data_IF_841898306764
#
_entry.id   IF_841898306764
#
_cell.length_a   1.000
_cell.length_b   1.000
_cell.length_c   1.000
_cell.angle_alpha   90.00
_cell.angle_beta   90.00
_cell.angle_gamma   90.00
#
_symmetry.space_group_name_H-M   'P 1'
#
loop_
_entity.id
_entity.type
_entity.pdbx_description
1 polymer ?
#
# COMPACT_ATOMS: atom_id res chain seq x y z
N UNK A 1 -15.18 5.53 -1.59
CA UNK A 1 -14.32 4.70 -1.49
C UNK A 1 -14.99 3.35 -0.79
N UNK A 2 -14.43 2.46 -1.64
CA UNK A 2 -15.27 1.03 -1.35
C UNK A 2 -14.30 -0.26 -1.00
N UNK A 3 -14.90 -0.93 -0.13
CA UNK A 3 -13.85 -2.33 0.47
C UNK A 3 -14.08 -3.81 -0.83
N UNK A 4 -13.17 -4.56 -1.61
CA UNK A 4 -13.31 -5.08 -2.32
C UNK A 4 -12.24 -5.99 -2.34
N UNK A 5 -12.44 -7.52 -2.59
CA UNK A 5 -11.82 -8.36 -2.96
C UNK A 5 -10.85 -8.31 -4.53
N UNK A 6 -10.07 -8.64 -4.29
CA UNK A 6 -8.75 -8.28 -5.55
C UNK A 6 -9.33 -8.90 -7.08
N UNK A 7 -10.10 -9.89 -6.98
CA UNK A 7 -10.49 -10.36 -8.18
C UNK A 7 -11.85 -10.20 -8.43
N UNK A 8 -12.39 -10.46 -9.19
CA UNK A 8 -13.36 -10.30 -10.15
C UNK A 8 -14.92 -11.54 -9.87
N UNK A 9 -13.99 -12.78 -9.34
CA UNK A 9 -14.44 -14.16 -9.43
C UNK A 9 -15.04 -14.01 -7.50
N UNK A 10 -14.87 -12.90 -6.68
CA UNK A 10 -15.22 -13.50 -5.06
C UNK A 10 -14.46 -14.77 -4.59
N UNK A 11 -13.48 -15.20 -4.76
CA UNK A 11 -12.75 -15.94 -4.31
C UNK A 11 -11.67 -14.91 -3.79
N UNK A 12 -11.51 -15.93 -2.08
CA UNK A 12 -10.99 -14.89 -1.39
C UNK A 12 -11.63 -13.69 -0.80
N UNK A 13 -12.88 -13.66 -0.56
CA UNK A 13 -13.64 -12.39 -0.53
C UNK A 13 -13.51 -11.95 0.74
N UNK A 14 -13.09 -12.25 1.67
CA UNK A 14 -12.84 -11.42 3.06
C UNK A 14 -11.41 -11.03 3.37
N UNK A 15 -10.43 -10.72 2.28
CA UNK A 15 -9.72 -10.22 1.65
C UNK A 15 -9.45 -9.28 1.41
N UNK A 16 -10.82 -8.38 1.90
CA UNK A 16 -11.34 -7.01 0.86
C UNK A 16 -10.26 -5.98 0.90
N UNK A 17 -9.67 -4.62 0.20
CA UNK A 17 -8.54 -3.96 0.08
C UNK A 17 -9.28 -2.55 -0.15
N UNK A 18 -8.63 -1.81 -0.24
CA UNK A 18 -8.85 -0.47 -0.63
C UNK A 18 -9.51 0.18 -2.55
N UNK A 19 -10.74 0.30 -2.77
CA UNK A 19 -11.29 0.10 -4.14
C UNK A 19 -11.71 1.68 -4.50
N UNK A 20 -11.31 2.71 -5.36
CA UNK A 20 -11.55 3.89 -5.38
C UNK A 20 -12.08 3.48 -7.05
N UNK A 21 -13.57 3.82 -7.07
CA UNK A 21 -14.44 4.06 -8.15
C UNK A 21 -14.83 2.79 -8.67
N UNK A 22 -14.60 2.07 -8.26
CA UNK A 22 -15.05 0.03 -8.55
C UNK A 22 -13.45 -0.39 -9.56
N UNK A 23 -12.53 0.60 -9.36
CA UNK A 23 -11.26 0.35 -10.63
C UNK A 23 -10.56 -1.14 -10.11
N UNK A 24 -11.02 -1.51 -8.67
CA UNK A 24 -10.43 -2.55 -8.22
C UNK A 24 -9.18 -2.56 -7.09
N UNK A 25 -8.83 -3.58 -6.15
CA UNK A 25 -7.74 -2.41 -5.29
C UNK A 25 -5.82 -2.71 -5.61
N UNK A 26 -5.58 -3.38 -7.00
CA UNK A 26 -4.22 -3.43 -7.90
C UNK A 26 -4.65 -1.93 -8.69
N UNK A 27 -5.22 -1.17 -8.34
CA UNK A 27 -5.46 0.17 -9.02
C UNK A 27 -5.47 1.34 -8.23
N UNK A 28 -5.11 0.90 -6.85
CA UNK A 28 -5.08 2.08 -6.13
C UNK A 28 -3.72 2.30 -5.47
N UNK A 29 -3.39 3.16 -5.82
CA UNK A 29 -1.37 3.00 -5.35
C UNK A 29 -2.01 3.62 -3.82
N UNK A 30 -0.56 2.63 -3.19
CA UNK A 30 -0.70 3.06 -1.31
C UNK A 30 0.72 3.55 -1.20
N UNK A 31 0.48 4.99 -0.54
CA UNK A 31 2.44 5.44 -0.20
C UNK A 31 1.77 5.73 1.43
N UNK A 32 3.24 5.95 1.72
CA UNK A 32 3.61 6.32 3.22
C UNK A 32 4.52 7.50 2.71
N UNK A 33 4.47 8.50 3.71
CA UNK A 33 5.10 9.57 3.41
C UNK A 33 5.82 10.23 1.93
N UNK A 34 4.65 9.47 1.20
CA UNK A 34 5.09 9.28 -0.62
C UNK A 34 5.41 9.03 -0.62
N UNK A 35 6.00 8.02 -0.13
CA UNK A 35 6.64 6.78 -0.67
C UNK A 35 6.17 5.55 -1.30
N UNK A 36 5.98 5.45 -1.99
CA UNK A 36 5.36 3.95 -2.53
C UNK A 36 5.30 2.68 -1.73
N UNK A 37 4.26 1.79 -1.71
CA UNK A 37 4.07 0.55 -0.85
C UNK A 37 3.77 -0.73 -1.79
N UNK A 38 4.83 -1.70 -2.20
CA UNK A 38 4.72 -2.44 -2.99
C UNK A 38 4.82 -3.84 -2.75
N UNK A 39 4.79 -4.45 -1.45
CA UNK A 39 4.82 -5.46 0.09
C UNK A 39 3.81 -6.41 -0.71
N UNK A 40 2.32 -5.99 -1.02
CA UNK A 40 1.70 -6.93 -2.40
C UNK A 40 2.18 -7.61 -2.94
N UNK A 41 3.22 -7.31 -4.01
CA UNK A 41 3.54 -7.65 -5.38
C UNK A 41 4.40 -9.20 -5.01
N UNK A 42 4.69 -9.56 -3.83
CA UNK A 42 5.44 -10.43 -3.20
C UNK A 42 4.51 -11.80 -3.37
N UNK A 43 3.79 -11.31 -3.47
CA UNK A 43 2.15 -12.55 -3.41
C UNK A 43 2.05 -13.04 -4.84
N UNK A 44 1.70 -13.83 -5.08
CA UNK A 44 1.44 -14.53 -6.34
C UNK A 44 0.06 -13.79 -6.69
N UNK A 45 0.15 -13.36 -7.99
CA UNK A 45 -1.10 -12.74 -9.05
C UNK A 45 -1.55 -14.35 -9.60
N UNK A 46 -2.93 -14.37 -9.03
CA UNK A 46 -3.48 -15.80 -9.80
C UNK A 46 -4.04 -15.30 -11.19
N UNK A 47 -4.90 -16.50 -12.04
CA UNK A 47 -5.02 -16.55 -13.47
C UNK A 47 -6.72 -15.58 -13.41
N UNK A 48 -7.05 -15.12 -12.17
CA UNK A 48 -8.35 -14.52 -12.78
C UNK A 48 -8.02 -13.15 -11.60
N UNK A 49 -6.38 -12.92 -11.21
CA UNK A 49 -6.81 -12.13 -10.43
C UNK A 49 -6.76 -11.87 -9.36
N UNK A 50 -6.93 -12.33 -8.45
CA UNK A 50 -6.92 -12.65 -7.03
C UNK A 50 -4.91 -12.65 -6.64
N UNK A 51 -5.03 -12.39 -5.58
CA UNK A 51 -3.87 -12.57 -4.81
C UNK A 51 -4.66 -12.77 -3.06
N UNK A 52 -3.82 -13.95 -2.45
CA UNK A 52 -4.07 -14.06 -0.85
C UNK A 52 -2.94 -13.05 -0.50
N UNK A 53 -3.75 -11.57 -0.30
CA UNK A 53 -2.69 -10.71 0.38
C UNK A 53 -3.73 -9.77 0.94
N UNK A 54 -4.05 -9.26 2.78
CA UNK A 54 -4.30 -8.31 2.83
C UNK A 54 -4.23 -7.24 2.64
N UNK A 55 -3.63 -6.70 1.33
CA UNK A 55 -3.20 -5.01 0.99
C UNK A 55 -1.87 -4.39 1.55
N UNK A 56 -2.26 -3.12 1.01
CA UNK A 56 -0.82 -2.55 1.67
C UNK A 56 -0.74 -1.17 2.57
N UNK A 57 -2.30 -1.52 3.20
CA UNK A 57 -3.16 -0.19 3.99
C UNK A 57 -2.94 -0.52 5.75
N UNK A 58 -2.01 -1.62 6.20
CA UNK A 58 -1.91 -2.11 7.37
C UNK A 58 -0.27 -2.39 8.04
N UNK A 59 0.44 -1.26 7.26
CA UNK A 59 1.90 -1.13 7.56
C UNK A 59 1.89 0.13 8.31
N UNK A 60 1.52 0.97 8.66
CA UNK A 60 1.35 2.02 9.68
C UNK A 60 -0.06 1.93 10.43
N UNK A 61 0.29 1.81 12.51
CA UNK A 61 -0.61 1.81 12.78
C UNK A 61 -1.16 3.09 13.07
N UNK A 62 -2.69 3.16 13.37
CA UNK A 62 -3.80 4.32 12.88
C UNK A 62 -3.24 5.69 13.92
N UNK A 63 -2.61 5.08 15.17
CA UNK A 63 -2.79 6.49 15.93
C UNK A 63 -1.84 7.02 15.94
N UNK A 64 -0.41 6.69 14.89
CA UNK A 64 0.70 7.42 14.07
C UNK A 64 0.55 7.91 13.05
N UNK A 65 -0.80 7.94 12.87
CA UNK A 65 -1.46 8.58 11.21
C UNK A 65 -1.35 10.14 11.66
N UNK A 66 -0.67 10.57 10.94
CA UNK A 66 -0.82 12.46 10.94
C UNK A 66 -2.35 12.67 10.11
N UNK A 67 -2.11 12.10 8.92
CA UNK A 67 -3.60 12.46 7.96
C UNK A 67 -3.56 11.43 7.05
N UNK A 68 -4.40 11.52 6.59
CA UNK A 68 -4.17 10.51 4.99
C UNK A 68 -5.29 11.21 3.83
N UNK A 69 -4.19 11.02 3.30
CA UNK A 69 -4.80 12.01 1.24
C UNK A 69 -5.17 10.87 0.43
N UNK A 70 -6.54 10.98 0.16
CA UNK A 70 -7.06 10.20 -1.00
C UNK A 70 -7.32 10.91 -2.16
N UNK A 71 -6.22 10.56 -3.19
CA UNK A 71 -6.23 11.44 -4.33
C UNK A 71 -7.69 10.46 -5.38
N UNK A 72 -8.16 10.57 -6.31
CA UNK A 72 -9.23 10.09 -6.85
C UNK A 72 -9.23 10.55 -8.58
N UNK A 73 -9.14 9.70 -8.80
CA UNK A 73 -9.53 10.13 -10.80
C UNK A 73 -8.13 11.01 -11.49
N UNK A 74 -8.27 12.02 -12.05
CA UNK A 74 -7.63 12.80 -12.95
C UNK A 74 -6.28 13.21 -12.23
N UNK A 75 -6.80 13.57 -10.95
CA UNK A 75 -5.52 14.22 -9.74
C UNK A 75 -4.14 13.20 -9.59
N UNK A 76 -4.93 11.85 -9.72
CA UNK A 76 -3.98 10.92 -8.93
C UNK A 76 -2.37 10.55 -9.93
N UNK A 77 -3.20 11.15 -11.80
CA UNK A 77 -2.49 10.21 -12.68
C UNK A 77 -0.93 10.85 -13.12
N UNK A 78 -0.58 11.72 -11.89
CA UNK A 78 0.44 12.53 -11.91
C UNK A 78 1.43 11.59 -11.29
N UNK A 79 0.68 10.64 -10.02
CA UNK A 79 1.35 9.67 -9.12
C UNK A 79 2.04 8.74 -10.32
N UNK A 80 1.95 8.55 -11.38
CA UNK A 80 2.15 7.60 -12.24
C UNK A 80 1.84 6.09 -11.94
N UNK A 81 2.20 4.75 -12.10
CA UNK A 81 2.35 3.84 -12.26
C UNK A 81 1.25 3.34 -10.89
N UNK A 82 0.19 2.16 -11.37
CA UNK A 82 -0.35 1.85 -10.04
C UNK A 82 -1.93 2.78 -10.12
N UNK A 83 -1.84 4.32 -10.20
CA UNK A 83 -2.81 5.37 -9.47
C UNK A 83 -3.68 5.12 -10.49
N UNK A 84 -4.18 4.66 -11.30
CA UNK A 84 -5.18 4.61 -12.33
C UNK A 84 -6.47 4.47 -11.58
N UNK A 85 -6.97 3.96 -10.34
CA UNK A 85 -8.04 4.24 -9.91
C UNK A 85 -7.86 5.44 -8.70
N UNK A 86 -6.26 5.06 -7.79
CA UNK A 86 -6.08 6.63 -7.48
C UNK A 86 -5.59 6.08 -6.18
N UNK A 87 -5.03 7.19 -5.39
CA UNK A 87 -3.81 7.26 -4.42
C UNK A 87 -4.11 7.24 -3.16
N UNK A 88 -3.62 6.92 -2.12
CA UNK A 88 -4.21 6.66 -0.61
C UNK A 88 -2.34 7.08 -0.25
N UNK A 89 -2.38 7.98 0.14
CA UNK A 89 -0.89 8.35 1.07
C UNK A 89 -1.64 8.30 2.26
N UNK A 90 -0.34 8.02 3.16
CA UNK A 90 -0.35 7.64 4.70
C UNK A 90 0.47 8.29 5.00
N UNK A 91 -0.15 9.46 5.63
CA UNK A 91 1.25 10.68 6.26
C UNK A 91 1.39 9.82 7.92
N UNK A 92 2.28 10.07 7.59
CA UNK A 92 2.72 9.83 10.02
C UNK A 92 3.12 11.08 10.46
N UNK A 93 3.10 10.64 12.08
CA UNK A 93 3.31 11.98 12.71
C UNK A 93 4.89 12.07 12.24
N UNK A 94 5.26 13.62 12.32
CA UNK A 94 6.68 14.09 11.96
C UNK A 94 7.49 14.15 13.60
N UNK A 95 8.98 14.18 13.55
CA UNK A 95 9.32 14.74 14.68
C UNK A 95 9.31 16.22 14.76
N UNK A 96 9.36 16.41 16.22
CA UNK A 96 8.95 17.42 17.25
C UNK A 96 10.43 18.21 17.60
N UNK A 97 10.24 19.56 18.02
CA UNK A 97 11.64 20.04 18.62
C UNK A 97 11.16 19.95 19.98
N UNK A 98 10.09 19.73 20.73
CA UNK A 98 10.19 19.33 22.17
C UNK A 98 9.67 18.08 22.41
N UNK A 99 9.81 17.49 23.23
CA UNK A 99 9.85 15.92 23.98
C UNK A 99 8.13 15.85 23.95
N UNK A 100 7.88 15.09 23.27
CA UNK A 100 6.38 14.47 23.15
C UNK A 100 6.38 13.32 23.40
N UNK A 101 5.11 12.51 23.77
CA UNK A 101 5.02 11.10 23.69
C UNK A 101 3.83 10.86 23.91
N UNK A 102 2.93 9.27 23.41
CA UNK A 102 1.85 8.94 23.80
C UNK A 102 2.22 7.36 23.79
N UNK A 103 0.83 6.58 24.82
CA UNK A 103 0.65 5.28 24.84
C UNK A 103 -0.73 5.46 24.32
N UNK A 104 -1.06 4.57 23.37
CA UNK A 104 -2.68 4.40 23.29
C UNK A 104 -2.60 2.59 23.48
N UNK A 105 -4.17 2.56 23.38
CA UNK A 105 -4.34 0.93 23.81
C UNK A 105 -6.25 1.09 23.08
N UNK A 106 -6.10 0.13 22.57
CA UNK A 106 -7.04 0.23 21.69
C UNK A 106 -7.65 -1.85 21.96
N UNK A 107 -9.07 -1.83 22.10
CA UNK A 107 -9.66 -3.21 21.82
C UNK A 107 -10.91 -2.75 21.40
N UNK A 108 -11.81 -3.72 20.86
CA UNK A 108 -12.96 -3.72 20.24
C UNK A 108 -13.42 -5.39 21.16
N UNK A 109 -14.70 -5.73 21.28
CA UNK A 109 -15.38 -6.85 21.83
C UNK A 109 -16.62 -7.56 20.62
N UNK A 110 -16.47 -7.87 19.88
CA UNK A 110 -17.50 -8.41 18.97
C UNK A 110 -19.13 -9.08 19.95
N UNK A 111 -19.89 -8.88 19.45
CA UNK A 111 -20.97 -9.69 19.91
C UNK A 111 -20.98 -11.17 19.89
N UNK A 112 -20.78 -11.30 18.72
CA UNK A 112 -20.96 -13.00 18.56
C UNK A 112 -19.41 -13.26 18.90
N UNK A 113 -19.51 -14.37 19.53
CA UNK A 113 -18.69 -15.46 19.61
C UNK A 113 -17.82 -15.70 18.57
N UNK A 114 -18.58 -16.10 17.39
CA UNK A 114 -17.65 -16.57 16.29
C UNK A 114 -16.56 -15.24 15.21
N UNK A 115 -16.62 -14.39 15.98
CA UNK A 115 -15.95 -12.72 15.32
C UNK A 115 -14.83 -12.64 15.85
N UNK A 116 -13.62 -12.65 15.41
CA UNK A 116 -12.33 -12.30 15.77
C UNK A 116 -12.09 -10.73 16.11
N UNK A 117 -11.96 -11.18 17.64
CA UNK A 117 -11.53 -9.32 18.67
C UNK A 117 -10.16 -8.81 17.77
N UNK A 118 -9.84 -7.59 18.52
CA UNK A 118 -8.64 -6.84 17.61
C UNK A 118 -8.56 -5.91 19.14
N UNK A 119 -7.45 -6.34 19.68
CA UNK A 119 -5.99 -5.28 20.48
C UNK A 119 -5.15 -5.16 19.81
N UNK A 120 -4.84 -3.86 20.33
CA UNK A 120 -3.96 -3.06 19.75
C UNK A 120 -3.25 -2.10 21.17
N UNK A 121 -2.01 -1.98 20.97
CA UNK A 121 -1.10 -1.15 21.73
C UNK A 121 0.00 -0.44 21.15
N UNK A 122 0.40 0.46 21.09
CA UNK A 122 1.48 1.43 20.40
C UNK A 122 1.63 2.65 21.44
N UNK A 123 3.32 3.00 20.81
CA UNK A 123 3.82 4.22 21.82
C UNK A 123 4.60 4.99 20.36
N UNK A 124 4.50 6.11 20.73
CA UNK A 124 5.30 7.44 19.83
C UNK A 124 6.37 8.09 20.77
N UNK A 125 6.61 8.23 20.49
CA UNK A 125 7.86 9.26 20.93
C UNK A 125 8.32 10.39 20.09
N UNK A 126 8.86 11.58 20.46
CA UNK A 126 9.06 12.26 19.77
C UNK A 126 9.82 13.49 20.27
N UNK A 127 11.08 13.80 19.87
CA UNK A 127 11.73 15.15 20.51
C UNK A 127 12.77 15.54 19.68
N UNK A 128 13.58 16.20 20.52
CA UNK A 128 15.06 17.05 19.87
C UNK A 128 16.28 15.86 20.49
N UNK A 129 17.16 15.06 19.51
CA UNK A 129 18.76 14.84 19.98
C UNK A 129 19.79 15.52 20.44
N UNK A 130 19.77 17.33 19.54
CA UNK A 130 20.70 18.00 19.44
C UNK A 130 20.13 19.24 19.16
N UNK A 131 19.12 19.92 20.18
CA UNK A 131 18.44 21.06 20.09
C UNK A 131 17.34 20.82 18.67
N UNK A 132 17.23 22.06 17.78
CA UNK A 132 16.51 22.23 17.00
C UNK A 132 17.13 21.30 15.57
N UNK A 133 19.03 21.25 15.54
CA UNK A 133 19.74 20.58 14.68
C UNK A 133 19.32 19.35 13.94
N UNK A 134 18.60 18.59 15.06
CA UNK A 134 18.96 17.15 14.90
C UNK A 134 17.50 16.51 15.96
N UNK A 135 16.71 15.78 15.58
CA UNK A 135 15.00 16.01 16.35
C UNK A 135 14.99 14.15 15.42
N UNK A 136 14.50 13.54 16.57
CA UNK A 136 13.70 12.48 16.34
C UNK A 136 12.21 11.77 16.11
N UNK A 137 11.75 11.06 15.70
CA UNK A 137 10.31 9.98 15.81
C UNK A 137 10.48 8.80 15.99
N UNK A 138 10.30 8.30 17.27
CA UNK A 138 10.42 6.23 17.63
C UNK A 138 8.94 5.91 17.62
N UNK A 139 8.07 4.96 16.80
CA UNK A 139 6.96 4.55 17.15
C UNK A 139 7.00 3.34 17.26
N UNK A 140 6.57 2.61 18.04
CA UNK A 140 6.39 0.64 17.97
C UNK A 140 4.30 0.30 18.17
N UNK A 141 4.47 -0.66 17.24
CA UNK A 141 3.36 -1.20 17.33
C UNK A 141 2.97 -2.90 17.49
N UNK A 142 2.38 -3.06 18.49
CA UNK A 142 1.82 -4.22 18.46
C UNK A 142 0.10 -4.83 18.41
N UNK A 143 -0.57 -5.47 17.63
CA UNK A 143 -1.64 -5.50 17.36
C UNK A 143 -2.07 -6.70 17.16
N UNK A 144 -3.36 -7.60 17.58
CA UNK A 144 -3.11 -8.86 17.27
C UNK A 144 -4.90 -8.38 16.94
N UNK A 145 -5.59 -8.69 15.68
CA UNK A 145 -6.89 -9.58 15.17
C UNK A 145 -7.16 -10.66 15.40
N UNK A 146 -7.71 -11.57 15.80
CA UNK A 146 -8.18 -12.84 15.99
C UNK A 146 -8.82 -13.30 15.22
N UNK A 147 -8.93 -14.23 14.22
CA UNK A 147 -9.75 -14.93 13.12
C UNK A 147 -11.06 -15.09 13.61
N UNK A 148 -11.97 -15.10 12.74
CA UNK A 148 -13.19 -14.95 12.84
C UNK A 148 -12.85 -17.07 12.80
N UNK A 149 -14.68 -17.50 13.57
CA UNK A 149 -14.34 -19.40 13.62
C UNK A 149 -14.61 -19.55 12.07
N UNK A 150 -13.61 -20.86 12.07
CA UNK A 150 -13.67 -21.85 10.90
C UNK A 150 -15.37 -22.04 10.67
N UNK A 151 -16.49 -22.17 11.13
CA UNK A 151 -17.51 -22.52 11.56
C UNK A 151 -18.51 -21.34 10.91
N UNK A 152 -17.79 -20.17 11.07
CA UNK A 152 -19.03 -19.16 11.20
C UNK A 152 -20.16 -18.84 9.87
N UNK A 153 -19.43 -19.44 8.63
CA UNK A 153 -20.42 -19.19 7.57
C UNK A 153 -21.13 -20.89 7.51
N UNK A 154 -20.51 -21.70 7.74
CA UNK A 154 -21.00 -23.24 7.61
C UNK A 154 -22.51 -23.45 8.35
N UNK A 155 -22.28 -22.82 9.83
CA UNK A 155 -23.32 -22.73 10.77
C UNK A 155 -24.43 -22.05 10.27
N UNK A 156 -24.45 -20.93 8.94
CA UNK A 156 -25.45 -20.00 8.78
C UNK A 156 -26.10 -20.71 7.64
N UNK A 157 -25.37 -21.15 6.21
CA UNK A 157 -25.79 -21.38 5.44
C UNK A 157 -25.24 -22.60 4.62
N UNK A 158 -24.14 -23.41 5.16
CA UNK A 158 -23.32 -24.66 4.77
C UNK A 158 -22.36 -24.06 3.58
N UNK A 159 -21.64 -23.47 3.58
CA UNK A 159 -20.94 -22.46 2.62
C UNK A 159 -19.77 -22.62 3.89
N UNK A 160 -18.70 -23.52 2.69
CA UNK A 160 -16.99 -23.86 3.01
C UNK A 160 -16.09 -22.03 2.88
N UNK A 161 -16.57 -21.24 2.52
CA UNK A 161 -15.94 -19.96 2.49
C UNK A 161 -15.60 -19.60 3.81
N UNK A 162 -14.30 -19.42 4.13
CA UNK A 162 -13.80 -18.88 5.69
C UNK A 162 -14.37 -17.46 5.72
N UNK A 163 -14.34 -17.28 7.29
CA UNK A 163 -14.27 -16.14 7.53
C UNK A 163 -12.95 -15.06 7.29
N UNK A 164 -13.09 -14.06 8.26
CA UNK A 164 -11.88 -13.07 7.91
C UNK A 164 -10.46 -13.60 8.52
N UNK A 165 -9.37 -13.58 8.19
CA UNK A 165 -8.34 -13.99 8.21
C UNK A 165 -7.71 -13.47 9.92
N UNK A 166 -7.02 -13.65 10.68
CA UNK A 166 -6.84 -13.20 11.71
C UNK A 166 -5.40 -12.50 11.47
N UNK A 167 -4.45 -11.18 12.21
CA UNK A 167 -3.47 -11.03 11.63
C UNK A 167 -2.71 -10.59 13.12
N UNK A 168 -1.37 -10.63 13.18
CA UNK A 168 -0.79 -10.34 14.22
C UNK A 168 0.46 -9.26 13.76
N UNK A 169 0.39 -7.76 13.91
CA UNK A 169 1.36 -6.48 13.32
C UNK A 169 2.38 -6.61 14.73
N UNK A 170 3.36 -6.70 14.22
CA UNK A 170 4.58 -6.17 15.24
C UNK A 170 5.51 -5.31 14.52
N UNK A 171 5.08 -3.65 14.28
CA UNK A 171 5.69 -2.53 13.63
C UNK A 171 7.15 -1.57 14.63
N UNK A 172 7.95 -1.76 14.27
CA UNK A 172 9.03 -0.21 14.85
C UNK A 172 9.72 0.74 13.48
N UNK A 173 9.40 1.66 13.72
CA UNK A 173 9.91 2.84 13.14
C UNK A 173 10.44 3.88 13.22
N UNK A 174 11.73 4.62 12.96
CA UNK A 174 12.55 5.41 13.16
C UNK A 174 12.55 6.65 12.52
N UNK A 175 12.60 7.94 12.71
CA UNK A 175 12.88 8.88 11.65
C UNK A 175 14.24 10.08 12.39
N UNK A 176 14.65 10.26 11.94
CA UNK A 176 15.76 11.61 12.61
C UNK A 176 16.08 12.30 10.99
N UNK A 177 15.60 13.51 11.59
CA UNK A 177 15.19 14.96 10.81
C UNK A 177 16.77 15.33 11.49
N UNK A 178 17.74 15.61 10.37
CA UNK A 178 18.98 16.83 10.64
C UNK A 178 18.65 17.99 9.76
N UNK A 179 18.62 18.90 10.10
CA UNK A 179 18.49 20.32 10.16
C UNK A 179 20.35 21.00 9.75
N UNK A 180 21.15 20.68 8.49
CA UNK A 180 22.21 20.68 8.21
C UNK A 180 22.20 22.25 8.64
N UNK A 181 21.63 22.97 7.33
CA UNK A 181 21.37 24.50 7.76
C UNK A 181 19.50 24.65 8.15
N UNK A 182 18.89 25.64 7.92
CA UNK A 182 17.61 26.27 7.95
C UNK A 182 16.99 26.01 6.77
N UNK A 183 17.67 25.92 5.50
CA UNK A 183 17.25 25.90 4.51
C UNK A 183 17.66 24.55 3.90
N UNK A 184 18.12 24.03 4.81
CA UNK A 184 18.16 21.94 4.04
C UNK A 184 18.53 21.62 5.41
N UNK A 185 17.51 20.07 4.71
CA UNK A 185 16.89 19.51 6.47
C UNK A 185 17.22 17.84 5.18
N UNK A 186 17.80 17.03 6.27
CA UNK A 186 17.84 15.69 5.43
C UNK A 186 17.05 14.52 6.61
N UNK A 187 16.31 13.98 6.35
CA UNK A 187 15.56 12.92 6.47
C UNK A 187 15.58 11.56 6.43
N UNK A 188 16.54 10.84 7.67
CA UNK A 188 16.63 9.48 7.53
C UNK A 188 15.51 8.84 7.87
N UNK A 189 14.83 7.74 7.61
CA UNK A 189 14.00 7.10 7.63
C UNK A 189 14.35 5.27 7.73
N UNK A 190 13.82 4.58 8.89
CA UNK A 190 13.80 3.37 8.83
C UNK A 190 12.42 2.85 9.34
N UNK A 191 12.15 1.40 9.40
CA UNK A 191 10.75 0.86 9.43
C UNK A 191 11.05 -1.33 9.25
N UNK A 192 10.43 -1.46 10.18
CA UNK A 192 10.56 -3.19 9.96
C UNK A 192 8.78 -3.21 10.73
N UNK A 193 8.53 -4.02 9.97
CA UNK A 193 6.98 -4.43 9.90
C UNK A 193 7.08 -5.39 10.07
N UNK A 194 6.07 -6.83 10.70
CA UNK A 194 5.55 -8.04 10.36
C UNK A 194 4.69 -8.17 11.06
N UNK A 195 3.69 -8.65 9.69
CA UNK A 195 2.41 -9.34 10.20
C UNK A 195 2.33 -10.92 9.62
N UNK A 196 2.17 -11.75 10.74
CA UNK A 196 1.55 -13.03 10.30
C UNK A 196 0.19 -13.46 10.68
N UNK A 197 -0.62 -14.02 10.01
CA UNK A 197 -1.91 -14.78 9.77
C UNK A 197 -2.01 -14.91 11.07
N UNK A 198 -3.67 -15.50 11.53
CA UNK A 198 -4.18 -16.48 12.26
C UNK A 198 -5.01 -17.07 11.04
N UNK A 199 -5.07 -18.22 10.36
CA UNK A 199 -5.31 -18.72 9.86
C UNK A 199 -6.86 -19.60 9.92
N UNK A 200 -8.01 -19.09 9.27
CA UNK A 200 -9.75 -18.68 9.18
C UNK A 200 -9.86 -19.91 7.81
N UNK A 201 -9.12 -21.19 7.48
CA UNK A 201 -9.33 -21.72 6.88
C UNK A 201 -9.64 -21.32 5.17
N UNK A 202 -9.49 -20.26 4.95
CA UNK A 202 -9.50 -19.90 3.68
C UNK A 202 -8.47 -20.65 2.47
N UNK A 203 -9.59 -20.88 1.51
CA UNK A 203 -8.91 -20.96 0.06
C UNK A 203 -9.50 -20.81 -1.08
N UNK A 204 -8.75 -20.69 -1.94
CA UNK A 204 -9.04 -19.67 -3.47
C UNK A 204 -10.77 -20.11 -3.40
N UNK A 205 -11.13 -21.40 -4.20
CA UNK A 205 -12.33 -21.73 -4.34
C UNK A 205 -13.25 -22.26 -2.97
N UNK A 206 -12.76 -21.95 -2.31
CA UNK A 206 -14.09 -22.62 -1.07
C UNK A 206 -13.92 -23.92 -0.80
N UNK A 207 -13.08 -24.66 -0.38
CA UNK A 207 -13.42 -26.37 -1.04
C UNK A 207 -12.04 -26.70 -0.23
N UNK A 208 -12.03 -26.09 1.30
CA UNK A 208 -11.37 -26.51 2.43
C UNK A 208 -11.63 -28.00 2.58
N UNK A 209 -13.17 -28.27 2.32
CA UNK A 209 -14.24 -29.63 2.76
C UNK A 209 -12.86 -30.75 1.75
N UNK A 210 -12.43 -30.41 1.04
CA UNK A 210 -11.45 -31.34 -0.17
C UNK A 210 -10.67 -31.64 -0.06
N UNK A 211 -9.66 -31.09 1.46
CA UNK A 211 -8.37 -31.14 1.47
C UNK A 211 -8.03 -32.53 2.29
N UNK A 212 -6.82 -33.08 1.55
CA UNK A 212 -5.96 -33.83 1.44
C UNK A 212 -5.74 -34.06 3.70
N UNK A 213 -6.56 -35.35 4.25
CA UNK A 213 -6.30 -35.46 5.48
C UNK A 213 -6.53 -34.54 6.93
N UNK A 214 -7.66 -33.70 5.74
CA UNK A 214 -8.08 -32.24 6.50
C UNK A 214 -6.91 -31.65 7.19
N UNK A 215 -6.11 -31.53 5.83
CA UNK A 215 -4.61 -30.60 6.45
C UNK A 215 -5.18 -29.34 6.80
N UNK A 216 -6.10 -28.54 6.05
CA UNK A 216 -6.52 -27.33 6.19
C UNK A 216 -7.45 -26.84 7.26
N UNK A 217 -8.10 -27.75 8.04
CA UNK A 217 -9.02 -27.50 8.90
C UNK A 217 -7.85 -27.57 10.22
N UNK A 218 -7.01 -28.53 9.97
CA UNK A 218 -6.13 -28.69 11.32
C UNK A 218 -4.82 -27.28 10.91
N UNK A 219 -4.64 -26.66 10.64
CA UNK A 219 -4.17 -25.23 10.36
C UNK A 219 -5.03 -23.86 10.91
N UNK A 220 -6.47 -24.45 11.52
CA UNK A 220 -6.69 -23.27 11.91
C UNK A 220 -6.38 -22.78 13.08
N UNK A 221 -5.89 -21.41 13.16
CA UNK A 221 -5.70 -20.89 14.31
C UNK A 221 -4.31 -20.67 14.08
N UNK A 222 -2.97 -21.41 13.17
CA UNK A 222 -2.05 -21.48 13.26
C UNK A 222 -1.42 -19.85 11.97
N UNK A 223 -0.20 -19.81 12.11
CA UNK A 223 0.57 -18.61 11.53
C UNK A 223 0.91 -19.68 9.86
N UNK A 224 -0.05 -19.40 8.94
CA UNK A 224 0.18 -20.10 7.75
C UNK A 224 0.92 -19.18 6.90
N UNK A 225 1.00 -17.92 6.73
CA UNK A 225 1.27 -16.99 6.13
C UNK A 225 1.97 -16.03 7.42
N UNK A 226 3.35 -15.48 6.84
CA UNK A 226 3.87 -13.81 7.18
C UNK A 226 4.98 -13.28 5.98
N UNK A 227 4.25 -12.19 6.38
CA UNK A 227 5.24 -10.77 5.60
C UNK A 227 6.54 -10.09 6.36
N UNK A 228 7.83 -9.85 6.00
CA UNK A 228 8.33 -8.74 6.39
C UNK A 228 8.60 -8.16 5.38
N UNK A 229 8.79 -6.65 6.09
CA UNK A 229 8.62 -5.54 5.56
C UNK A 229 9.83 -4.94 5.96
N UNK A 230 10.59 -4.61 5.24
CA UNK A 230 11.87 -3.63 5.62
C UNK A 230 11.78 -2.40 4.95
N UNK A 231 12.16 -1.16 5.06
CA UNK A 231 11.93 0.31 4.60
C UNK A 231 13.37 0.77 5.33
N UNK A 232 13.85 1.26 4.26
CA UNK A 232 15.25 2.50 4.72
C UNK A 232 14.91 3.53 3.61
N UNK A 233 14.91 5.01 4.21
CA UNK A 233 14.66 6.26 3.22
C UNK A 233 15.90 7.16 3.57
N UNK A 234 16.39 7.85 2.40
CA UNK A 234 16.52 8.91 2.94
C UNK A 234 16.10 10.17 2.45
N UNK A 235 15.75 11.14 2.33
CA UNK A 235 15.27 12.34 2.08
C UNK A 235 15.91 13.65 2.34
N UNK A 236 16.43 14.41 1.25
CA UNK A 236 16.90 16.34 1.47
C UNK A 236 15.61 16.81 1.08
N UNK A 237 15.94 18.10 1.70
CA UNK A 237 14.32 18.90 1.26
C UNK A 237 15.65 20.28 1.51
N UNK A 238 15.71 20.90 0.41
CA UNK A 238 15.97 22.38 0.08
C UNK A 238 14.88 23.00 0.26
N UNK A 239 14.93 24.58 0.41
CA UNK A 239 14.47 25.82 0.22
C UNK A 239 15.78 26.85 0.20
N UNK A 240 14.99 27.50 -1.15
CA UNK A 240 15.98 28.24 -1.52
C UNK A 240 15.14 29.75 -1.65
N UNK A 241 16.14 30.25 -1.92
CA UNK A 241 15.44 31.89 -2.46
C UNK A 241 15.26 31.86 -3.79
N UNK A 242 15.48 30.75 -4.71
CA UNK A 242 14.49 30.80 -6.27
C UNK A 242 13.32 29.75 -5.90
N UNK A 243 13.31 29.01 -4.84
CA UNK A 243 12.37 27.86 -4.76
C UNK A 243 13.00 26.65 -4.04
N UNK A 244 11.60 25.32 -4.07
CA UNK A 244 12.27 24.08 -3.32
C UNK A 244 13.07 23.06 -4.05
N UNK A 245 13.25 22.49 -3.37
CA UNK A 245 14.12 21.11 -3.91
C UNK A 245 13.78 20.13 -2.45
N UNK A 246 13.33 18.57 -4.01
CA UNK A 246 12.67 17.69 -2.99
C UNK A 246 14.10 16.28 -3.10
N UNK A 247 14.84 15.65 -2.79
CA UNK A 247 15.57 14.10 -3.65
C UNK A 247 15.01 13.37 -2.27
N UNK A 248 14.65 12.31 -2.98
CA UNK A 248 14.82 10.91 -2.01
C UNK A 248 15.15 8.97 -2.56
N UNK A 249 15.94 8.92 -1.83
CA UNK A 249 15.83 7.64 -2.38
C UNK A 249 15.74 6.52 -1.00
N UNK A 250 14.78 5.48 -1.98
CA UNK A 250 13.96 4.34 -0.63
C UNK A 250 14.58 2.95 -1.26
N UNK A 251 14.72 2.54 -0.55
CA UNK A 251 14.53 0.98 -0.51
C UNK A 251 13.68 0.04 0.14
N UNK A 252 13.07 -0.93 -0.29
CA UNK A 252 12.09 -1.58 0.50
C UNK A 252 12.29 -3.04 0.35
N UNK A 253 12.36 -4.37 1.44
CA UNK A 253 12.43 -5.23 1.16
C UNK A 253 11.51 -5.92 1.47
N UNK A 254 10.56 -6.94 0.90
CA UNK A 254 9.22 -7.61 1.27
C UNK A 254 9.96 -9.23 1.32
N UNK A 255 9.97 -9.53 2.46
CA UNK A 255 9.71 -11.26 2.39
C UNK A 255 8.28 -11.99 2.60
N UNK A 256 8.00 -12.66 1.66
CA UNK A 256 6.46 -13.46 1.96
C UNK A 256 7.16 -15.19 2.38
N UNK A 257 7.02 -15.77 3.67
CA UNK A 257 6.74 -16.92 3.82
C UNK A 257 5.72 -17.34 4.32
N UNK A 258 5.26 -18.40 3.46
CA UNK A 258 4.10 -19.26 3.66
C UNK A 258 3.98 -20.72 3.25
N UNK A 259 3.02 -21.41 3.68
CA UNK A 259 3.22 -22.50 3.10
C UNK A 259 2.84 -22.56 1.70
N UNK A 260 3.21 -24.16 1.24
CA UNK A 260 2.97 -24.30 -0.42
C UNK A 260 1.65 -24.29 -0.56
N UNK A 261 0.95 -23.96 -1.88
CA UNK A 261 -0.38 -24.26 -2.31
C UNK A 261 -0.28 -25.19 -3.71
N UNK A 262 -1.21 -25.58 -4.16
CA UNK A 262 -1.27 -25.85 -5.51
C UNK A 262 -1.63 -24.84 -6.52
N UNK A 263 -0.66 -25.25 -7.31
CA UNK A 263 -0.57 -24.01 -8.48
C UNK A 263 -2.21 -24.20 -9.89
N UNK A 264 -2.95 -25.49 -9.73
CA UNK A 264 -3.78 -25.69 -10.83
C UNK A 264 -4.39 -26.75 -9.83
N UNK A 265 -5.75 -27.23 -11.00
CA UNK A 265 -6.64 -28.35 -10.43
C UNK A 265 -7.67 -27.82 -9.64
N UNK A 266 -7.87 -29.15 -9.00
CA UNK A 266 -8.61 -28.82 -7.69
C UNK A 266 -7.54 -28.31 -6.51
N UNK A 267 -6.81 -28.54 -6.43
CA UNK A 267 -6.15 -27.89 -5.27
C UNK A 267 -5.30 -26.52 -5.63
N UNK A 268 -6.08 -25.76 -6.59
CA UNK A 268 -5.56 -24.55 -7.11
C UNK A 268 -5.84 -23.28 -5.99
N UNK A 269 -4.56 -23.09 -5.04
CA UNK A 269 -4.84 -22.10 -4.28
C UNK A 269 -5.49 -22.49 -2.58
N UNK A 270 -4.87 -23.80 -2.76
CA UNK A 270 -5.26 -24.88 -1.40
C UNK A 270 -3.81 -24.70 -0.76
N UNK A 271 -3.60 -24.69 0.52
CA UNK A 271 -2.92 -25.23 1.24
C UNK A 271 -2.89 -26.89 0.76
N UNK A 272 -1.20 -27.60 0.53
CA UNK A 272 -1.31 -29.15 0.05
C UNK A 272 -0.07 -29.70 0.84
N UNK A 273 0.61 -28.56 1.74
CA UNK A 273 1.62 -28.86 2.12
C UNK A 273 2.27 -28.26 3.40
N UNK A 274 2.66 -28.80 4.35
CA UNK A 274 3.50 -28.23 5.72
C UNK A 274 4.88 -27.50 4.96
N UNK A 275 5.24 -27.58 3.91
CA UNK A 275 6.53 -26.90 3.66
C UNK A 275 6.12 -25.48 3.36
N UNK A 276 7.06 -24.21 4.03
CA UNK A 276 7.28 -23.33 3.91
C UNK A 276 7.98 -22.97 2.64
N UNK A 277 7.44 -21.82 2.03
CA UNK A 277 8.38 -21.07 0.90
C UNK A 277 8.50 -19.66 0.76
N UNK A 278 9.55 -19.08 0.64
CA UNK A 278 9.94 -17.28 0.68
C UNK A 278 9.52 -17.08 -0.94
N UNK A 279 8.97 -15.86 -0.99
CA UNK A 279 9.14 -14.84 -2.47
C UNK A 279 9.70 -13.87 -1.65
N UNK A 280 10.42 -13.33 -2.40
CA UNK A 280 11.77 -11.85 -2.44
C UNK A 280 11.18 -11.20 -2.94
N UNK A 281 10.33 -9.70 -2.96
CA UNK A 281 10.66 -8.62 -3.18
C UNK A 281 11.51 -7.52 -2.96
N UNK A 282 12.35 -6.81 -3.80
CA UNK A 282 13.38 -5.62 -3.28
C UNK A 282 13.06 -4.58 -4.09
N UNK A 283 12.79 -3.15 -4.05
CA UNK A 283 11.83 -2.08 -4.48
C UNK A 283 12.59 -1.09 -4.24
N UNK A 284 13.28 -0.48 -5.42
CA UNK A 284 14.12 0.74 -5.11
C UNK A 284 13.49 2.04 -5.71
N UNK A 285 13.22 2.96 -5.27
CA UNK A 285 12.76 4.00 -5.40
C UNK A 285 13.75 4.98 -5.30
N UNK A 286 14.00 6.08 -6.43
CA UNK A 286 14.55 7.14 -6.46
C UNK A 286 14.09 8.68 -6.78
N UNK A 287 13.78 9.97 -6.63
CA UNK A 287 12.75 10.59 -7.06
C UNK A 287 13.49 12.23 -6.82
N UNK A 288 13.76 12.98 -8.09
CA UNK A 288 13.88 14.63 -7.41
C UNK A 288 12.73 15.35 -8.10
N UNK A 289 12.34 16.54 -7.18
CA UNK A 289 11.97 17.19 -8.02
C UNK A 289 11.99 18.70 -7.77
N UNK A 290 12.07 19.57 -8.16
CA UNK A 290 12.04 20.95 -7.79
C UNK A 290 10.79 21.98 -8.60
N UNK A 291 10.30 22.88 -7.42
CA UNK A 291 9.26 23.91 -7.84
C UNK A 291 9.70 25.26 -7.55
N UNK A 292 9.39 25.83 -8.60
CA UNK A 292 10.20 27.67 -8.16
C UNK A 292 8.93 28.51 -8.49
N UNK A 293 8.45 29.39 -8.07
CA UNK A 293 7.56 30.41 -8.85
C UNK A 293 8.08 31.00 -10.11
N UNK A 294 7.48 31.40 -11.54
CA UNK A 294 7.73 32.37 -12.35
C UNK A 294 6.72 32.90 -12.86
N UNK A 295 6.83 34.12 -12.57
CA UNK A 295 5.66 34.88 -13.48
C UNK A 295 6.73 35.73 -14.76
N UNK A 296 5.73 35.25 -15.62
CA UNK A 296 5.89 35.62 -17.33
C UNK A 296 4.15 36.45 -17.67
N UNK A 297 3.58 36.06 -17.77
CA UNK A 297 2.14 36.52 -17.84
C UNK A 297 1.54 37.22 -16.56
N UNK A 298 1.08 35.75 -16.14
CA UNK A 298 0.44 35.76 -14.72
C UNK A 298 1.54 34.95 -13.81
N UNK A 299 1.42 35.05 -12.53
CA UNK A 299 1.73 34.10 -11.16
C UNK A 299 1.50 32.94 -11.75
N UNK A 300 2.84 31.67 -11.52
CA UNK A 300 2.76 30.51 -11.92
C UNK A 300 3.77 30.24 -11.08
N UNK A 301 3.55 28.83 -10.41
CA UNK A 301 4.62 28.07 -9.82
C UNK A 301 4.75 26.21 -10.99
N UNK A 302 5.81 26.46 -11.18
CA UNK A 302 6.58 25.05 -11.50
C UNK A 302 6.93 24.66 -11.23
N UNK A 303 6.87 22.73 -11.33
CA UNK A 303 7.57 21.85 -10.76
C UNK A 303 7.56 21.27 -11.83
N UNK A 304 8.87 20.69 -11.54
CA UNK A 304 10.20 19.71 -12.42
C UNK A 304 10.34 18.52 -11.56
N UNK A 305 10.46 17.68 -12.41
CA UNK A 305 10.64 16.11 -11.38
C UNK A 305 11.16 14.88 -12.33
N UNK A 306 11.83 14.37 -11.66
CA UNK A 306 12.49 12.74 -12.26
C UNK A 306 11.81 11.67 -11.19
N UNK A 307 12.01 10.75 -11.61
CA UNK A 307 11.57 9.38 -10.62
C UNK A 307 12.60 8.16 -11.79
N UNK A 308 13.07 7.57 -10.72
CA UNK A 308 13.67 5.87 -10.94
C UNK A 308 13.02 4.99 -10.41
N UNK A 309 12.48 3.92 -10.45
CA UNK A 309 11.40 2.35 -9.57
C UNK A 309 12.27 1.24 -10.65
N UNK A 310 12.71 0.48 -9.40
CA UNK A 310 12.87 -0.72 -9.83
C UNK A 310 12.56 -1.83 -9.14
N UNK A 311 12.02 -2.97 -9.41
CA UNK A 311 11.26 -3.95 -8.55
C UNK A 311 12.24 -5.03 -8.87
N UNK A 312 12.76 -5.95 -8.07
CA UNK A 312 13.08 -7.36 -8.33
C UNK A 312 12.18 -8.29 -7.51
N UNK A 313 11.71 -9.49 -8.08
CA UNK A 313 10.94 -10.40 -7.20
C UNK A 313 11.36 -11.60 -7.30
N UNK A 314 12.17 -12.74 -6.40
CA UNK A 314 12.14 -14.11 -6.56
C UNK A 314 11.25 -14.71 -5.81
N UNK A 315 10.15 -15.62 -6.93
CA UNK A 315 9.06 -16.21 -6.29
C UNK A 315 9.64 -17.81 -6.72
N UNK A 316 10.22 -18.46 -6.05
CA UNK A 316 10.41 -20.19 -6.65
C UNK A 316 9.01 -20.49 -6.25
N UNK A 317 7.73 -20.64 -5.29
CA UNK A 317 6.69 -21.14 -5.15
C UNK A 317 5.70 -21.13 -6.63
N UNK A 318 5.68 -20.24 -7.32
CA UNK A 318 4.79 -19.97 -8.58
C UNK A 318 5.58 -19.98 -9.52
N UNK A 319 6.65 -20.64 -9.91
CA UNK A 319 7.29 -21.46 -10.93
C UNK A 319 7.29 -23.14 -11.10
N UNK A 320 6.76 -23.15 -9.86
CA UNK A 320 6.17 -25.24 -9.57
C UNK A 320 5.41 -25.95 -10.41
N UNK A 321 4.77 -25.03 -11.32
CA UNK A 321 3.57 -26.13 -12.32
C UNK A 321 4.46 -26.52 -13.03
N UNK A 322 4.10 -27.83 -12.92
CA UNK A 322 4.58 -29.31 -14.29
C UNK A 322 3.50 -29.33 -14.98
N UNK A 323 3.90 -29.72 -16.59
CA UNK A 323 3.56 -30.11 -17.85
C UNK A 323 3.72 -31.25 -18.26
N UNK A 324 3.62 -32.41 -17.77
CA UNK A 324 4.25 -33.64 -18.28
C UNK A 324 3.66 -33.75 -19.56
N UNK A 325 2.80 -33.74 -20.24
CA UNK A 325 2.11 -33.58 -21.59
C UNK A 325 1.96 -32.54 -22.36
N UNK A 326 2.27 -31.37 -22.06
CA UNK A 326 2.43 -30.07 -22.82
C UNK A 326 3.94 -29.53 -23.11
N UNK A 327 4.44 -29.46 -24.37
CA UNK A 327 5.36 -28.76 -25.02
C UNK A 327 4.77 -27.75 -24.84
N UNK A 328 5.58 -26.35 -24.58
CA UNK A 328 5.71 -24.91 -24.88
C UNK A 328 7.02 -24.45 -25.23
N UNK A 329 6.91 -23.70 -26.35
CA UNK A 329 8.57 -23.53 -26.71
C UNK A 329 8.51 -22.71 -26.17
N UNK A 330 10.11 -22.55 -25.96
CA UNK A 330 10.38 -21.22 -25.12
C UNK A 330 10.44 -21.40 -23.73
N UNK A 331 9.54 -22.43 -22.86
CA UNK A 331 9.04 -22.72 -21.90
C UNK A 331 9.61 -24.41 -21.37
N UNK A 332 10.59 -24.30 -20.31
CA UNK A 332 11.19 -25.79 -19.80
C UNK A 332 9.65 -26.41 -18.93
N UNK A 333 9.35 -27.64 -19.74
CA UNK A 333 8.47 -28.73 -19.09
C UNK A 333 9.02 -29.28 -17.43
N UNK A 334 10.44 -28.82 -17.45
CA UNK A 334 10.63 -28.84 -15.81
C UNK A 334 10.82 -27.74 -15.09
N UNK A 335 10.04 -27.70 -13.88
CA UNK A 335 9.92 -26.59 -12.88
C UNK A 335 11.57 -26.17 -12.84
N UNK A 336 12.00 -27.04 -12.32
CA UNK A 336 13.41 -26.56 -11.66
C UNK A 336 14.72 -26.17 -12.68
N UNK A 337 14.26 -26.10 -13.56
CA UNK A 337 14.57 -25.44 -14.90
C UNK A 337 14.27 -23.76 -15.05
N UNK A 338 13.47 -23.88 -14.53
CA UNK A 338 12.52 -21.76 -14.98
C UNK A 338 13.70 -21.46 -13.95
N UNK A 339 13.47 -19.93 -14.25
CA UNK A 339 13.91 -18.82 -13.25
C UNK A 339 12.88 -18.47 -12.24
N UNK A 340 12.97 -18.18 -10.89
CA UNK A 340 12.38 -17.54 -10.25
C UNK A 340 12.04 -16.15 -9.75
N UNK A 341 13.18 -15.71 -10.86
CA UNK A 341 13.65 -14.47 -10.56
C UNK A 341 12.98 -13.67 -11.95
N UNK A 342 12.20 -12.65 -11.70
CA UNK A 342 11.89 -11.46 -12.52
C UNK A 342 11.98 -10.02 -11.95
N UNK A 343 12.37 -8.88 -12.72
CA UNK A 343 12.81 -7.60 -12.45
C UNK A 343 12.15 -6.53 -13.33
N UNK A 344 11.67 -5.53 -13.36
CA UNK A 344 11.03 -4.25 -14.08
C UNK A 344 11.61 -3.08 -13.56
N UNK A 345 12.45 -1.98 -14.64
CA UNK A 345 12.56 -1.05 -14.53
C UNK A 345 11.90 0.40 -14.98
N UNK A 346 11.55 1.19 -14.53
CA UNK A 346 11.02 2.21 -14.92
C UNK A 346 11.45 3.73 -14.82
N UNK A 347 11.75 4.47 -15.85
CA UNK A 347 12.51 5.63 -15.43
C UNK A 347 10.96 6.92 -16.11
N UNK A 348 11.26 7.73 -15.46
CA UNK A 348 10.44 8.98 -15.81
C UNK A 348 10.83 10.14 -15.26
N UNK A 349 10.02 11.17 -15.83
CA UNK A 349 9.94 12.44 -16.03
C UNK A 349 8.99 13.29 -16.26
N UNK A 350 8.55 14.17 -15.29
CA UNK A 350 7.67 15.01 -15.38
C UNK A 350 7.65 16.60 -14.83
N UNK A 351 6.58 17.15 -15.55
CA UNK A 351 6.41 18.73 -15.77
C UNK A 351 4.84 19.11 -14.89
N UNK A 352 4.63 20.00 -14.48
CA UNK A 352 3.86 20.53 -13.73
C UNK A 352 3.47 22.00 -13.48
N UNK A 353 2.71 22.47 -13.56
CA UNK A 353 2.68 23.93 -14.05
C UNK A 353 1.57 24.89 -12.96
N UNK A 354 1.28 25.28 -12.33
CA UNK A 354 -0.08 26.03 -11.49
C UNK A 354 0.51 27.36 -11.66
N UNK A 355 -0.95 27.70 -12.55
CA UNK A 355 -0.93 28.90 -12.92
C UNK A 355 -2.13 29.81 -12.38
N UNK A 356 -1.90 30.79 -11.93
CA UNK A 356 -3.43 31.41 -11.86
C UNK A 356 -3.64 32.40 -13.00
N UNK A 357 -4.30 31.77 -13.30
CA UNK A 357 -5.03 32.44 -15.02
C UNK A 357 -5.58 34.00 -14.39
N UNK A 358 -6.22 34.30 -13.74
CA UNK A 358 -6.68 35.37 -13.03
C UNK A 358 -6.65 35.16 -11.71
N UNK A 359 -7.61 36.09 -10.87
CA UNK A 359 -7.88 35.98 -8.87
C UNK A 359 -8.66 34.90 -8.81
N UNK A 360 -8.88 33.98 -9.58
CA UNK A 360 -10.63 33.39 -9.11
C UNK A 360 -10.12 31.89 -9.87
N UNK A 361 -9.14 31.93 -10.93
CA UNK A 361 -9.34 30.84 -12.16
C UNK A 361 -7.69 30.23 -11.39
N UNK A 362 -7.63 29.25 -11.54
CA UNK A 362 -6.64 28.36 -11.21
C UNK A 362 -6.35 27.30 -12.51
N UNK A 363 -5.28 27.04 -13.34
CA UNK A 363 -5.31 26.07 -14.55
C UNK A 363 -3.64 25.05 -13.75
N UNK A 364 -4.16 24.38 -13.82
CA UNK A 364 -2.66 22.86 -13.93
C UNK A 364 -2.73 21.82 -14.47
N UNK A 365 -1.96 22.34 -15.81
CA UNK A 365 -1.60 21.26 -16.54
C UNK A 365 -0.16 20.75 -16.40
N UNK A 366 0.06 19.47 -16.54
CA UNK A 366 1.22 18.59 -16.56
C UNK A 366 1.07 17.46 -17.30
N UNK A 367 2.71 17.16 -17.87
CA UNK A 367 2.65 16.06 -18.55
C UNK A 367 3.74 14.81 -17.65
N UNK A 368 3.82 13.87 -17.83
CA UNK A 368 4.19 12.67 -17.25
C UNK A 368 4.48 11.35 -18.44
N UNK A 369 6.08 11.89 -18.47
CA UNK A 369 6.53 10.82 -19.34
C UNK A 369 7.31 8.99 -18.94
N UNK A 370 7.13 7.97 -19.04
CA UNK A 370 7.19 7.18 -18.23
C UNK A 370 7.94 6.02 -19.35
N UNK A 371 9.03 5.83 -18.96
CA UNK A 371 9.43 4.42 -19.92
C UNK A 371 9.96 3.36 -19.14
N UNK A 372 9.25 2.19 -19.73
CA UNK A 372 9.44 1.48 -18.55
C UNK A 372 10.12 -0.12 -19.54
N UNK A 373 11.23 -0.79 -19.04
CA UNK A 373 12.32 -1.62 -19.63
C UNK A 373 12.07 -2.38 -20.29
N UNK A 374 10.64 -3.12 -19.98
CA UNK A 374 9.96 -4.44 -20.75
C UNK A 374 8.51 -3.69 -21.95
N UNK A 375 7.94 -2.53 -21.73
CA UNK A 375 6.63 -2.25 -21.87
C UNK A 375 6.99 -1.01 -22.99
N UNK A 376 8.05 -0.11 -22.73
CA UNK A 376 8.64 1.08 -23.83
C UNK A 376 8.25 2.04 -23.18
N UNK A 377 7.53 2.85 -23.85
CA UNK A 377 7.15 4.25 -23.33
C UNK A 377 5.85 5.21 -23.48
N UNK A 378 5.52 5.54 -22.48
CA UNK A 378 4.14 5.74 -22.13
C UNK A 378 4.02 7.57 -22.13
N UNK A 379 2.92 8.32 -22.25
CA UNK A 379 2.77 9.59 -22.16
C UNK A 379 1.22 9.80 -21.48
N UNK A 380 1.42 10.60 -20.19
CA UNK A 380 0.36 10.50 -19.50
C UNK A 380 0.05 12.14 -19.01
N UNK A 381 -0.87 13.24 -19.87
CA UNK A 381 -1.21 14.23 -19.85
C UNK A 381 -2.06 14.41 -19.01
N UNK A 382 -2.06 15.66 -18.35
CA UNK A 382 -3.09 16.23 -17.02
C UNK A 382 -3.39 17.54 -17.11
N UNK A 383 -4.86 17.45 -17.29
CA UNK A 383 -5.32 19.36 -16.73
C UNK A 383 -6.54 19.15 -15.53
N UNK A 384 -6.11 19.73 -14.46
CA UNK A 384 -7.05 20.25 -13.68
C UNK A 384 -7.18 21.66 -13.70
N UNK A 385 -8.33 22.03 -13.47
CA UNK A 385 -9.13 23.98 -13.36
C UNK A 385 -9.68 23.88 -11.76
N UNK A 386 -9.25 24.98 -11.64
CA UNK A 386 -10.31 25.44 -10.02
C UNK A 386 -11.06 26.93 -10.69
N UNK A 387 -12.37 26.75 -10.53
CA UNK A 387 -13.03 28.43 -11.17
C UNK A 387 -13.86 28.73 -9.91
N UNK A 388 -13.55 30.05 -9.23
CA UNK A 388 -14.56 30.59 -8.33
C UNK A 388 -15.20 31.16 -8.91
N UNK A 389 -16.58 30.87 -8.52
CA UNK A 389 -17.82 31.90 -8.88
C UNK A 389 -18.57 33.02 -8.08
N UNK A 390 -18.16 33.34 -7.07
CA UNK A 390 -18.19 34.07 -6.05
C UNK A 390 -19.43 33.98 -5.37
N UNK A 391 -19.91 34.37 -4.03
CA UNK A 391 -21.24 33.54 -3.06
C UNK A 391 -22.49 34.51 -3.87
N UNK A 392 -22.93 33.58 -4.43
CA UNK A 392 -24.75 33.93 -4.57
C UNK A 392 -25.14 34.26 -3.10
N UNK A 393 -25.28 35.42 -2.87
CA UNK A 393 -26.47 35.74 -1.64
C UNK A 393 -27.65 35.40 -2.80
N UNK A 394 -28.40 34.15 -2.56
CA UNK A 394 -29.49 33.86 -2.61
C UNK A 394 -30.01 33.74 -1.47
N UNK A 395 -30.61 35.54 -0.86
CA UNK A 395 -31.79 35.98 0.27
C UNK A 395 -32.67 35.05 -0.05
N UNK A 396 -32.97 33.86 0.24
CA UNK A 396 -34.50 32.81 0.01
C UNK A 396 -34.64 33.06 1.57
N UNK A 397 -35.73 33.79 1.67
CA UNK A 397 -36.49 33.77 2.70
C UNK A 397 -37.19 32.67 3.26
N UNK A 398 -36.99 32.10 4.63
CA UNK A 398 -38.04 31.16 5.17
C UNK A 398 -38.19 29.74 5.03
N UNK A 399 -37.77 28.40 5.38
CA UNK A 399 -38.62 27.41 6.19
C UNK A 399 -38.02 26.72 7.18
N UNK A 400 -38.87 26.61 8.45
CA UNK A 400 -38.36 26.30 9.71
C UNK A 400 -38.02 24.62 9.47
N UNK A 401 -36.88 24.92 10.59
CA UNK A 401 -37.00 23.18 11.41
C UNK A 401 -38.27 22.60 11.22
N UNK A 402 -38.44 21.28 11.51
CA UNK A 402 -39.23 20.25 11.41
C UNK A 402 -38.33 19.26 12.53
N UNK A 403 -37.96 19.61 13.86
CA UNK A 403 -38.07 18.85 15.06
C UNK A 403 -39.23 17.79 14.89
N UNK A 404 -38.89 16.18 15.09
CA UNK A 404 -39.61 15.29 15.62
C UNK A 404 -38.91 14.03 15.13
N UNK A 405 -38.87 12.95 16.21
CA UNK A 405 -39.03 12.80 17.91
C UNK A 405 -38.45 11.58 18.09
#
# INVERSE_FOLDING_TARGET
MNLTGNGASGSRGNNRQIDIRGMGPENTLVLIDGVPVSSRNSVRYSWRGERDSRGDTNWVPAEMVERIEVIRGPAAARYGSGAAGGVVNIITKRPTNDWHGSLSLFTNQPESSKEGDTRRANFNLSGPLAGDALTMRLYGNINRTDADAYDINTAQNGSYAAGREGVRNKDISGVLSWKITPAQIVDFSYGYSRQGNIYAGDTQNSNSNSSAGGLVESLYGDETNRLYRQNYGITHNGIWDWGTSRLNFNYEKTNNTRLKEGTGGSTEGMINSDVYSTSRLESYRAGGEVSFPLQLLVDQTVTLGAEWNRDELNDPASMQSSSTNLYLPGSSGDPSQRSSENSATISSLYFEDNIAATDSTEVIPGLRFDYHDNFGANWSPSLNISQGWGIFHHESRYCPRVQSA
#
